data_IF_771109115072
#
_entry.id   IF_771109115072
#
_cell.length_a   1.000
_cell.length_b   1.000
_cell.length_c   1.000
_cell.angle_alpha   90.00
_cell.angle_beta   90.00
_cell.angle_gamma   90.00
#
_symmetry.space_group_name_H-M   'P 1'
#
loop_
_entity.id
_entity.type
_entity.pdbx_description
1 polymer ?
#
# COMPACT_ATOMS: atom_id res chain seq x y z
N UNK A 1 -75.92 5.31 61.15
CA UNK A 1 -76.20 4.15 61.60
C UNK A 1 -75.14 2.71 61.14
N UNK A 2 -74.83 2.08 62.23
CA UNK A 2 -74.70 1.58 63.31
C UNK A 2 -73.38 0.72 64.10
N UNK A 3 -72.47 1.43 64.70
CA UNK A 3 -71.79 0.93 65.74
C UNK A 3 -71.49 -0.55 65.96
N UNK A 4 -70.64 -1.28 66.96
CA UNK A 4 -68.99 -0.43 67.12
C UNK A 4 -68.07 -1.54 67.29
N UNK A 5 -66.51 -1.47 67.55
CA UNK A 5 -65.58 -2.31 68.03
C UNK A 5 -65.93 -2.44 69.19
N UNK A 6 -65.71 -3.83 69.69
CA UNK A 6 -65.10 -4.51 71.07
C UNK A 6 -64.18 -5.66 70.95
N UNK A 7 -63.33 -5.78 71.12
CA UNK A 7 -62.45 -6.14 72.54
C UNK A 7 -62.61 -7.27 73.32
N UNK A 8 -61.93 -8.23 73.19
CA UNK A 8 -61.27 -9.14 74.22
C UNK A 8 -61.83 -10.65 73.71
N UNK A 9 -61.54 -11.96 74.04
CA UNK A 9 -60.92 -12.49 75.17
C UNK A 9 -60.10 -13.88 74.64
N UNK A 10 -59.29 -14.34 75.37
CA UNK A 10 -58.46 -16.40 75.07
C UNK A 10 -59.26 -17.05 75.32
N UNK A 11 -58.60 -18.65 75.11
CA UNK A 11 -58.44 -19.61 75.13
C UNK A 11 -59.15 -20.66 73.60
N UNK A 12 -57.64 -21.24 73.24
CA UNK A 12 -57.20 -22.38 73.97
C UNK A 12 -57.70 -23.53 73.22
N UNK A 13 -56.30 -24.46 73.28
CA UNK A 13 -56.30 -25.45 72.22
C UNK A 13 -56.74 -25.65 70.96
N UNK A 14 -55.77 -26.70 70.51
CA UNK A 14 -55.93 -27.59 69.21
C UNK A 14 -54.36 -27.66 68.29
N UNK A 15 -54.02 -28.69 69.11
CA UNK A 15 -52.50 -29.11 68.54
C UNK A 15 -53.16 -29.97 67.11
N UNK A 16 -52.55 -29.55 66.05
CA UNK A 16 -52.82 -30.21 64.83
C UNK A 16 -51.19 -29.96 64.40
N UNK A 17 -49.96 -31.01 64.16
CA UNK A 17 -49.10 -31.16 63.29
C UNK A 17 -49.42 -31.21 62.03
N UNK A 18 -49.52 -30.41 61.02
CA UNK A 18 -49.47 -30.58 59.72
C UNK A 18 -47.93 -30.64 59.39
N UNK A 19 -47.04 -31.57 59.03
CA UNK A 19 -45.64 -31.34 58.38
C UNK A 19 -46.30 -30.90 57.09
N UNK A 20 -45.66 -29.79 56.63
CA UNK A 20 -45.38 -29.17 55.51
C UNK A 20 -43.78 -29.24 55.42
N UNK A 21 -43.38 -29.78 54.31
CA UNK A 21 -41.92 -29.62 54.34
C UNK A 21 -41.31 -28.40 53.92
N UNK A 22 -40.66 -27.71 54.11
CA UNK A 22 -40.10 -26.36 53.73
C UNK A 22 -39.69 -26.34 52.57
N UNK A 23 -41.05 -24.84 51.83
CA UNK A 23 -40.59 -24.69 50.81
C UNK A 23 -39.24 -24.25 50.28
N UNK A 24 -38.00 -25.08 49.82
CA UNK A 24 -37.22 -24.75 49.28
C UNK A 24 -37.07 -23.91 47.96
N UNK A 25 -36.82 -22.39 48.38
CA UNK A 25 -36.50 -21.77 47.55
C UNK A 25 -35.57 -22.23 46.16
N UNK A 26 -35.92 -21.79 45.70
CA UNK A 26 -35.23 -22.32 43.99
C UNK A 26 -33.75 -21.56 44.68
N UNK A 27 -32.45 -21.93 44.71
CA UNK A 27 -31.36 -21.06 44.80
C UNK A 27 -31.37 -20.60 43.35
N UNK A 28 -30.89 -19.03 43.14
CA UNK A 28 -30.60 -18.75 42.24
C UNK A 28 -29.23 -19.59 41.59
N UNK A 29 -29.93 -19.86 40.25
CA UNK A 29 -28.72 -20.50 39.53
C UNK A 29 -27.76 -19.41 39.04
N UNK A 30 -27.13 -19.78 39.87
CA UNK A 30 -25.24 -19.27 39.83
C UNK A 30 -25.47 -19.24 37.82
N UNK A 31 -25.05 -17.96 37.28
CA UNK A 31 -25.38 -17.39 36.21
C UNK A 31 -23.40 -18.57 35.85
N UNK A 32 -24.07 -20.03 35.11
CA UNK A 32 -23.15 -20.23 34.29
C UNK A 32 -22.43 -19.42 33.80
N UNK A 33 -21.28 -19.00 33.67
CA UNK A 33 -20.55 -18.48 33.44
C UNK A 33 -19.97 -19.57 31.86
N UNK A 34 -20.91 -19.63 30.83
CA UNK A 34 -20.34 -20.31 29.89
C UNK A 34 -18.91 -19.86 29.56
N UNK A 35 -17.97 -20.43 30.03
CA UNK A 35 -17.10 -20.00 29.67
C UNK A 35 -16.25 -19.99 27.93
N UNK A 36 -15.93 -17.66 27.82
CA UNK A 36 -15.78 -17.78 27.06
C UNK A 36 -14.17 -18.18 26.87
N UNK A 37 -13.77 -19.46 26.31
CA UNK A 37 -12.40 -19.56 25.89
C UNK A 37 -12.29 -18.25 24.86
N UNK A 38 -11.50 -18.02 25.74
CA UNK A 38 -10.43 -16.63 24.69
C UNK A 38 -10.19 -17.31 23.01
N UNK A 39 -10.75 -16.73 21.92
CA UNK A 39 -10.64 -16.84 21.16
C UNK A 39 -8.97 -17.42 20.87
N UNK A 40 -8.72 -18.53 20.13
CA UNK A 40 -7.35 -18.51 20.08
C UNK A 40 -6.84 -17.19 19.38
N UNK A 41 -5.65 -16.14 19.45
CA UNK A 41 -5.61 -15.00 18.92
C UNK A 41 -5.11 -15.42 17.21
N UNK A 42 -4.28 -16.62 17.02
CA UNK A 42 -4.01 -17.21 15.62
C UNK A 42 -5.37 -17.12 14.63
N UNK A 43 -5.94 -18.28 15.55
CA UNK A 43 -7.17 -18.70 14.32
C UNK A 43 -8.58 -17.11 14.52
N UNK A 44 -8.03 -16.53 15.38
CA UNK A 44 -9.04 -14.74 14.98
C UNK A 44 -8.58 -14.14 14.54
N UNK A 45 -7.20 -13.88 14.17
CA UNK A 45 -6.42 -12.91 13.03
C UNK A 45 -6.69 -13.88 11.73
N UNK A 46 -6.64 -15.52 11.61
CA UNK A 46 -6.73 -16.10 10.25
C UNK A 46 -8.14 -15.55 9.60
N UNK A 47 -8.93 -15.33 11.13
CA UNK A 47 -10.24 -15.25 10.05
C UNK A 47 -10.77 -13.65 9.58
N UNK A 48 -10.30 -12.97 10.17
CA UNK A 48 -9.80 -11.25 10.23
C UNK A 48 -9.19 -11.45 8.71
N UNK A 49 -8.19 -12.21 8.52
CA UNK A 49 -7.13 -12.01 7.32
C UNK A 49 -8.40 -12.60 6.33
N UNK A 50 -9.15 -13.94 6.24
CA UNK A 50 -9.97 -14.51 5.15
C UNK A 50 -11.00 -13.37 4.93
N UNK A 51 -11.37 -13.04 5.55
CA UNK A 51 -12.82 -11.81 5.70
C UNK A 51 -12.56 -11.02 5.23
N UNK A 52 -10.89 -10.13 5.60
CA UNK A 52 -10.34 -8.80 4.40
C UNK A 52 -10.30 -9.25 2.81
N UNK A 53 -9.64 -10.30 2.94
CA UNK A 53 -9.73 -11.45 1.55
C UNK A 53 -11.24 -10.85 0.77
N UNK A 54 -12.04 -11.70 1.14
CA UNK A 54 -13.53 -11.64 0.93
C UNK A 54 -13.63 -10.19 0.81
N UNK A 55 -13.72 -9.20 1.51
CA UNK A 55 -14.22 -8.13 1.04
C UNK A 55 -13.45 -7.47 0.55
N UNK A 56 -12.77 -8.02 0.06
CA UNK A 56 -11.51 -6.87 -0.87
C UNK A 56 -10.84 -5.83 -0.47
N UNK A 57 -11.17 -5.53 0.52
CA UNK A 57 -10.13 -4.35 1.94
C UNK A 57 -10.70 -4.34 2.93
N UNK A 58 -10.21 -4.46 3.96
CA UNK A 58 -10.58 -3.87 5.30
C UNK A 58 -9.50 -2.74 6.05
N UNK A 59 -9.81 -1.55 6.04
CA UNK A 59 -9.55 -0.42 6.64
C UNK A 59 -9.76 -0.30 8.33
N UNK A 60 -9.19 -0.25 9.18
CA UNK A 60 -9.50 -0.01 10.54
C UNK A 60 -8.43 1.13 10.59
N UNK A 61 -8.79 2.63 11.21
CA UNK A 61 -8.43 3.94 11.59
C UNK A 61 -8.86 4.54 12.21
N UNK A 62 -8.17 5.10 13.31
CA UNK A 62 -8.37 5.98 14.04
C UNK A 62 -8.22 7.67 12.98
N UNK A 63 -9.33 8.56 13.80
CA UNK A 63 -10.09 9.33 13.22
C UNK A 63 -8.54 11.12 13.34
N UNK A 64 -8.51 11.03 12.14
CA UNK A 64 -7.42 12.76 12.79
C UNK A 64 -7.88 13.45 13.32
N UNK A 65 -6.81 13.99 14.10
CA UNK A 65 -7.89 15.58 14.84
C UNK A 65 -7.84 16.71 13.64
N UNK A 66 -8.36 17.43 13.85
CA UNK A 66 -9.02 18.30 13.09
C UNK A 66 -7.92 19.66 11.67
N UNK A 67 -6.86 20.17 12.78
CA UNK A 67 -5.95 20.15 11.66
C UNK A 67 -5.28 19.51 11.04
N UNK A 68 -4.98 18.22 11.13
CA UNK A 68 -4.43 17.01 10.47
C UNK A 68 -5.29 16.63 9.52
N UNK A 69 -6.68 16.58 9.94
CA UNK A 69 -7.41 16.38 8.96
C UNK A 69 -7.71 17.50 7.77
N UNK A 70 -7.39 18.66 7.90
CA UNK A 70 -7.33 19.28 7.06
C UNK A 70 -6.05 19.73 5.98
N UNK A 71 -4.85 19.31 6.82
CA UNK A 71 -3.59 19.40 6.35
C UNK A 71 -3.59 18.22 5.35
N UNK A 72 -3.98 16.94 5.56
CA UNK A 72 -4.35 15.66 5.04
C UNK A 72 -4.84 16.15 3.57
N UNK A 73 -6.14 16.64 3.56
CA UNK A 73 -7.13 17.39 2.63
C UNK A 73 -6.65 18.56 1.84
N UNK A 74 -5.86 19.31 2.32
CA UNK A 74 -5.47 20.62 1.53
C UNK A 74 -3.76 19.55 0.56
N UNK A 75 -3.06 19.37 1.39
CA UNK A 75 -2.39 18.37 0.77
C UNK A 75 -2.47 17.13 -0.67
N UNK A 76 -3.84 16.66 -0.90
CA UNK A 76 -4.83 15.83 -1.18
C UNK A 76 -5.28 16.56 -2.79
N UNK A 77 -6.06 17.49 -2.13
CA UNK A 77 -6.22 19.04 -3.06
C UNK A 77 -5.12 19.26 -3.87
N UNK A 78 -4.10 19.29 -3.36
CA UNK A 78 -3.04 20.82 -3.99
C UNK A 78 -2.35 19.03 -4.84
N UNK A 79 -1.92 18.04 -4.73
CA UNK A 79 -1.44 17.14 -5.78
C UNK A 79 -2.52 16.69 -6.51
N UNK A 80 -3.90 16.51 -6.67
CA UNK A 80 -4.87 16.32 -7.58
C UNK A 80 -3.89 17.54 -8.44
N UNK A 81 -4.62 18.74 -7.97
CA UNK A 81 -4.79 20.01 -8.76
C UNK A 81 -3.66 20.64 -9.89
N UNK A 82 -2.23 19.92 -9.20
CA UNK A 82 -0.86 20.06 -10.15
C UNK A 82 -1.17 19.10 -11.78
N UNK A 83 -2.04 18.04 -11.50
CA UNK A 83 -1.77 17.62 -12.84
C UNK A 83 -2.30 18.09 -14.31
N UNK A 84 -1.14 17.96 -15.15
CA UNK A 84 -1.44 18.69 -16.19
C UNK A 84 -2.36 17.62 -16.75
N UNK A 85 -3.54 18.41 -17.85
CA UNK A 85 -4.19 17.66 -19.28
C UNK A 85 -3.29 16.85 -19.77
N UNK A 86 -3.68 15.86 -20.52
CA UNK A 86 -3.17 15.40 -21.33
C UNK A 86 -2.84 16.43 -22.73
N UNK A 87 -1.71 15.33 -23.41
CA UNK A 87 -1.22 16.17 -24.79
C UNK A 87 -1.71 15.41 -25.45
N UNK A 88 -2.86 15.75 -26.71
CA UNK A 88 -3.55 15.22 -27.75
C UNK A 88 -2.50 14.57 -28.97
N UNK A 89 -2.64 13.45 -29.30
CA UNK A 89 -1.69 12.68 -29.85
C UNK A 89 -0.39 12.19 -29.51
N UNK A 90 -0.18 12.68 -28.37
CA UNK A 90 0.89 11.87 -27.68
C UNK A 90 0.62 11.13 -26.58
N UNK A 91 0.98 9.75 -26.45
CA UNK A 91 1.23 8.87 -25.39
C UNK A 91 1.51 9.54 -23.66
N UNK A 92 1.28 10.14 -23.35
CA UNK A 92 0.99 10.81 -21.95
C UNK A 92 1.12 9.56 -20.70
N UNK A 93 2.29 9.64 -19.89
CA UNK A 93 2.17 8.84 -18.59
C UNK A 93 2.04 9.89 -17.44
N UNK A 94 0.68 9.29 -17.27
CA UNK A 94 0.27 9.44 -15.35
C UNK A 94 0.85 8.88 -14.22
N UNK A 95 1.49 9.16 -13.68
CA UNK A 95 2.76 8.36 -12.45
C UNK A 95 1.85 8.22 -11.36
N UNK A 96 1.94 7.63 -10.38
CA UNK A 96 0.87 7.14 -9.06
C UNK A 96 1.79 6.91 -8.44
N UNK A 97 2.56 7.00 -7.66
CA UNK A 97 3.48 6.32 -6.84
C UNK A 97 3.28 6.71 -5.12
N UNK A 98 2.76 5.01 -4.85
CA UNK A 98 2.49 5.03 -3.06
C UNK A 98 3.31 4.36 -2.52
N UNK A 99 3.53 4.70 -1.19
CA UNK A 99 4.13 4.21 -0.02
C UNK A 99 2.99 3.97 1.64
N UNK A 100 2.58 2.35 0.96
CA UNK A 100 1.47 2.57 1.53
C UNK A 100 2.28 2.16 3.41
N UNK A 101 2.94 2.11 3.64
CA UNK A 101 3.08 1.19 4.93
C UNK A 101 4.27 2.62 5.59
N UNK A 102 4.33 3.06 6.48
CA UNK A 102 4.77 4.22 7.73
C UNK A 102 6.40 3.46 7.84
N UNK A 103 7.08 2.29 7.47
CA UNK A 103 8.00 2.49 7.90
C UNK A 103 8.70 2.74 6.52
N UNK A 104 10.20 3.66 7.08
CA UNK A 104 10.70 4.99 6.37
C UNK A 104 11.32 4.35 5.02
N UNK A 105 11.80 3.36 4.33
CA UNK A 105 12.17 2.97 3.22
C UNK A 105 10.69 2.91 2.27
N UNK A 106 9.87 2.52 2.54
CA UNK A 106 8.69 2.39 1.36
C UNK A 106 8.41 4.20 0.89
N UNK A 107 8.28 5.66 2.45
CA UNK A 107 8.15 6.62 1.86
C UNK A 107 9.56 6.67 0.90
N UNK A 108 10.56 6.81 1.16
CA UNK A 108 12.09 6.91 0.57
C UNK A 108 11.74 6.19 -1.07
N UNK A 109 11.67 5.05 -0.76
CA UNK A 109 11.30 4.55 -2.25
C UNK A 109 10.39 5.05 -3.03
N UNK A 110 9.06 5.15 -3.05
CA UNK A 110 8.16 5.85 -3.32
C UNK A 110 8.61 7.54 -4.09
N UNK A 111 9.25 8.10 -3.37
CA UNK A 111 9.25 9.22 -3.30
C UNK A 111 10.38 9.35 -4.96
N UNK A 112 11.55 8.33 -5.21
CA UNK A 112 12.72 8.46 -5.95
C UNK A 112 12.30 7.68 -7.33
N UNK A 113 10.91 6.20 -6.76
CA UNK A 113 10.41 6.06 -7.84
C UNK A 113 9.27 6.85 -8.66
N UNK A 114 8.84 7.33 -8.44
CA UNK A 114 8.25 8.78 -8.82
C UNK A 114 8.47 9.34 -9.87
N UNK A 115 10.45 10.06 -9.45
CA UNK A 115 11.00 10.77 -9.87
C UNK A 115 11.95 9.88 -11.29
N UNK A 116 12.10 8.48 -10.90
CA UNK A 116 12.57 7.48 -11.75
C UNK A 116 11.42 7.54 -13.26
N UNK A 117 10.02 7.32 -12.81
CA UNK A 117 9.24 7.17 -13.83
C UNK A 117 8.85 8.43 -14.49
N UNK A 118 8.51 9.48 -14.03
CA UNK A 118 8.61 10.75 -13.91
C UNK A 118 9.57 11.00 -14.87
N UNK A 119 10.78 11.15 -14.95
CA UNK A 119 11.88 11.21 -15.70
C UNK A 119 12.04 10.56 -17.11
N UNK A 120 11.99 9.02 -16.82
CA UNK A 120 11.68 8.15 -17.71
C UNK A 120 10.89 8.08 -18.84
N UNK A 121 9.56 8.61 -18.63
CA UNK A 121 7.76 9.00 -19.49
C UNK A 121 7.63 9.89 -19.39
N UNK A 122 8.69 10.49 -19.86
CA UNK A 122 8.43 12.47 -20.27
C UNK A 122 7.13 13.22 -19.07
N UNK A 123 6.77 12.33 -18.10
CA UNK A 123 5.76 12.55 -17.15
C UNK A 123 5.73 14.13 -16.20
N UNK A 124 6.70 14.89 -16.59
CA UNK A 124 6.66 15.82 -16.12
C UNK A 124 4.89 17.21 -16.04
N UNK A 125 4.84 16.59 -14.28
CA UNK A 125 3.46 17.45 -14.29
C UNK A 125 2.49 16.58 -14.22
N UNK A 126 2.74 15.21 -14.34
CA UNK A 126 1.44 14.34 -14.38
C UNK A 126 2.23 13.35 -13.41
N UNK A 127 2.43 13.70 -12.12
CA UNK A 127 2.80 12.87 -11.06
C UNK A 127 2.43 12.91 -9.76
N UNK A 128 1.64 12.05 -8.90
CA UNK A 128 1.19 11.78 -7.74
C UNK A 128 1.95 11.35 -6.75
N UNK A 129 2.75 11.43 -5.54
CA UNK A 129 3.12 10.86 -4.68
C UNK A 129 2.40 11.10 -3.55
N UNK A 130 1.94 9.94 -2.89
CA UNK A 130 1.65 9.37 -1.75
C UNK A 130 2.14 8.85 -0.88
N UNK A 131 2.73 8.69 0.33
CA UNK A 131 3.45 7.81 1.47
C UNK A 131 2.85 7.83 2.90
N UNK A 132 2.87 6.83 3.66
CA UNK A 132 2.86 7.11 4.83
C UNK A 132 4.20 7.39 5.56
N UNK A 133 4.20 7.66 7.02
CA UNK A 133 5.48 7.61 7.75
C UNK A 133 6.20 9.01 7.50
N UNK A 134 7.76 8.61 7.46
CA UNK A 134 8.90 9.46 7.19
C UNK A 134 9.64 8.47 6.10
N UNK A 135 9.65 10.00 5.34
CA UNK A 135 10.62 9.37 3.70
C UNK A 135 10.31 10.02 2.73
N UNK A 136 9.15 10.10 2.33
CA UNK A 136 8.67 10.69 1.10
C UNK A 136 8.72 12.29 1.72
N UNK A 137 9.19 13.38 1.17
CA UNK A 137 9.50 14.35 1.33
C UNK A 137 8.53 15.28 -0.21
N UNK A 138 7.80 16.24 0.18
CA UNK A 138 7.21 16.84 -1.29
C UNK A 138 8.44 17.76 -1.80
N UNK A 139 8.02 18.57 -2.98
CA UNK A 139 8.94 19.24 -3.20
C UNK A 139 9.55 20.44 -2.67
N UNK A 140 10.36 21.81 -2.72
CA UNK A 140 10.45 22.66 -2.24
C UNK A 140 8.62 23.78 -2.59
N UNK A 141 8.39 23.92 -3.54
CA UNK A 141 6.70 24.24 -3.64
C UNK A 141 5.98 23.81 -2.99
N UNK A 142 6.16 22.91 -2.68
CA UNK A 142 4.69 21.75 -2.27
C UNK A 142 5.33 20.16 -1.07
N UNK A 143 5.88 21.19 0.29
CA UNK A 143 6.65 20.67 0.98
C UNK A 143 5.99 18.80 1.41
N UNK A 144 4.66 18.89 1.87
CA UNK A 144 3.71 17.81 2.11
C UNK A 144 3.36 16.93 0.92
N UNK A 145 3.94 15.62 1.23
CA UNK A 145 2.69 14.82 0.90
C UNK A 145 1.74 13.95 1.01
N UNK A 146 0.37 13.80 0.50
CA UNK A 146 -0.51 13.12 1.39
C UNK A 146 -0.26 11.27 1.35
N UNK A 147 -1.06 11.19 2.89
CA UNK A 147 -1.18 9.65 3.42
C UNK A 147 -0.94 8.75 2.25
N UNK A 148 -0.29 7.66 1.80
CA UNK A 148 -0.39 6.39 1.63
C UNK A 148 -1.13 5.68 1.90
N UNK A 149 -2.81 6.19 1.66
CA UNK A 149 -4.33 5.27 2.17
C UNK A 149 -4.83 4.66 0.86
N UNK A 150 -5.85 3.36 1.20
CA UNK A 150 -6.57 3.17 -0.25
C UNK A 150 -7.30 4.44 -0.74
N UNK A 151 -8.16 5.11 0.21
CA UNK A 151 -9.03 6.14 -0.02
C UNK A 151 -8.39 7.64 -1.22
N UNK A 152 -7.40 7.47 -0.78
CA UNK A 152 -6.81 8.55 -1.46
C UNK A 152 -6.06 8.15 -2.50
N UNK A 153 -5.67 6.68 -2.86
CA UNK A 153 -5.11 6.13 -4.03
C UNK A 153 -6.46 6.10 -4.99
N UNK A 154 -7.83 5.74 -4.35
CA UNK A 154 -9.09 6.13 -4.53
C UNK A 154 -9.17 7.11 -5.54
N UNK A 155 -9.02 7.89 -4.69
CA UNK A 155 -9.28 9.77 -5.26
C UNK A 155 -8.10 9.87 -6.68
N UNK A 156 -6.26 9.57 -6.40
CA UNK A 156 -6.11 9.82 -7.53
C UNK A 156 -6.15 8.99 -8.94
N UNK A 157 -6.76 7.71 -8.59
CA UNK A 157 -6.81 6.78 -9.74
C UNK A 157 -8.16 7.53 -10.69
N UNK A 158 -9.04 7.99 -9.65
CA UNK A 158 -10.66 8.78 -9.99
C UNK A 158 -10.05 10.18 -10.83
N UNK A 159 -9.20 10.91 -10.09
CA UNK A 159 -8.26 11.99 -11.03
C UNK A 159 -7.93 11.96 -12.11
N UNK A 160 -6.94 10.71 -12.20
CA UNK A 160 -6.20 11.07 -12.84
C UNK A 160 -7.15 10.59 -14.56
N UNK A 161 -7.57 9.38 -14.36
CA UNK A 161 -9.22 8.78 -15.24
C UNK A 161 -10.15 9.95 -15.92
N UNK A 162 -10.20 11.11 -15.38
CA UNK A 162 -10.74 12.53 -15.36
C UNK A 162 -9.93 13.16 -16.25
N UNK A 163 -8.62 13.79 -16.33
CA UNK A 163 -7.92 14.58 -16.87
C UNK A 163 -6.59 13.45 -17.87
N UNK A 164 -6.93 12.76 -18.35
CA UNK A 164 -5.79 11.56 -18.89
C UNK A 164 -7.22 11.23 -20.27
N UNK A 165 -6.40 11.00 -21.61
CA UNK A 165 -7.35 10.38 -22.35
C UNK A 165 -7.00 8.94 -22.24
N UNK A 166 -8.26 8.56 -21.83
CA UNK A 166 -7.93 6.57 -21.40
C UNK A 166 -7.86 5.87 -22.62
N UNK A 167 -7.92 6.19 -23.83
CA UNK A 167 -8.02 5.51 -25.17
C UNK A 167 -6.11 5.33 -25.65
N UNK A 168 -5.39 6.47 -25.37
CA UNK A 168 -4.13 6.73 -25.50
C UNK A 168 -3.33 6.65 -24.32
N UNK A 169 -3.48 7.36 -23.43
CA UNK A 169 -2.43 7.71 -22.40
C UNK A 169 -2.09 6.29 -21.22
N UNK A 170 -1.37 6.63 -20.68
CA UNK A 170 -0.66 5.04 -20.06
C UNK A 170 -1.00 5.65 -18.17
N UNK A 171 -1.97 4.74 -17.32
CA UNK A 171 -1.14 5.01 -15.92
C UNK A 171 -0.16 4.39 -15.47
N UNK A 172 0.85 4.76 -15.03
CA UNK A 172 1.72 4.08 -14.65
C UNK A 172 1.72 4.00 -12.56
N UNK A 173 1.18 3.18 -12.66
CA UNK A 173 0.84 2.71 -11.12
C UNK A 173 2.61 1.90 -9.87
N UNK A 174 2.76 2.81 -9.71
CA UNK A 174 3.77 2.28 -8.65
C UNK A 174 3.29 1.86 -7.09
N UNK A 175 3.42 0.85 -6.49
CA UNK A 175 3.08 0.55 -4.73
C UNK A 175 4.32 0.12 -4.42
N UNK A 176 4.71 0.34 -3.11
CA UNK A 176 5.90 -0.08 -2.22
C UNK A 176 4.98 -0.46 -0.83
N UNK A 177 5.13 -1.42 -0.29
CA UNK A 177 4.70 -1.83 1.14
C UNK A 177 5.10 -3.24 1.33
N UNK A 178 4.98 -3.48 2.60
CA UNK A 178 4.50 -5.13 3.08
C UNK A 178 3.42 -5.72 2.36
N UNK A 179 3.81 -7.07 2.09
CA UNK A 179 2.62 -7.96 1.57
C UNK A 179 2.17 -8.98 2.93
N UNK A 180 1.32 -9.59 2.21
CA UNK A 180 0.84 -10.94 2.89
C UNK A 180 -0.22 -11.80 1.87
N UNK A 181 0.12 -13.25 1.88
CA UNK A 181 0.11 -14.32 0.96
C UNK A 181 -1.74 -14.21 0.61
N UNK A 182 -2.43 -13.79 1.65
CA UNK A 182 -4.15 -13.92 1.36
C UNK A 182 -4.64 -12.81 1.41
N UNK A 183 -4.23 -11.77 1.74
CA UNK A 183 -4.56 -10.31 1.85
C UNK A 183 -4.16 -9.22 1.01
N UNK A 184 -2.71 -9.33 0.29
CA UNK A 184 -2.59 -8.53 -0.69
C UNK A 184 -1.77 -7.28 0.05
N UNK A 185 -1.72 -6.11 -0.28
CA UNK A 185 -0.95 -4.78 0.00
C UNK A 185 -1.17 -4.43 0.74
N UNK A 186 -0.26 -4.30 2.44
CA UNK A 186 -0.63 -3.97 3.23
C UNK A 186 -0.79 -2.66 3.27
N UNK A 187 -1.74 -1.86 4.64
CA UNK A 187 -1.81 -0.44 4.60
C UNK A 187 -1.40 -0.42 6.06
N UNK A 188 -0.61 0.40 6.29
CA UNK A 188 -0.07 0.73 7.64
C UNK A 188 0.15 2.28 8.06
N UNK A 189 -0.40 2.98 8.63
CA UNK A 189 -0.35 4.39 8.60
C UNK A 189 0.41 4.28 10.70
N UNK A 190 1.39 3.57 11.22
CA UNK A 190 2.21 3.71 12.47
C UNK A 190 1.06 2.92 13.20
N UNK A 191 0.82 3.43 14.31
CA UNK A 191 -0.33 2.77 15.28
C UNK A 191 -1.88 3.51 14.99
N UNK A 192 -1.62 4.35 14.08
CA UNK A 192 -3.33 5.25 13.80
C UNK A 192 -3.70 4.43 13.00
N UNK A 193 -3.49 3.41 11.82
CA UNK A 193 -4.64 2.95 10.93
C UNK A 193 -3.46 1.33 10.87
N UNK A 194 -4.32 0.30 9.83
CA UNK A 194 -3.93 -0.59 9.50
C UNK A 194 -5.39 -1.28 8.71
N UNK A 195 -4.97 -1.73 7.26
CA UNK A 195 -5.72 -2.38 6.39
C UNK A 195 -5.25 -3.18 5.69
N UNK A 196 -5.66 -3.59 4.32
CA UNK A 196 -5.07 -4.24 2.94
C UNK A 196 -6.22 -3.44 1.86
N UNK A 197 -5.37 -3.85 0.50
CA UNK A 197 -5.43 -3.63 -0.90
C UNK A 197 -5.32 -5.48 -0.91
N UNK A 198 -6.70 -6.18 -1.37
CA UNK A 198 -6.39 -7.49 -1.97
C UNK A 198 -6.62 -7.24 -3.23
N UNK A 199 -5.97 -8.08 -4.26
CA UNK A 199 -6.07 -8.45 -5.57
C UNK A 199 -6.90 -8.20 -6.28
N UNK A 200 -8.62 -8.41 -5.82
CA UNK A 200 -9.69 -7.96 -6.70
C UNK A 200 -9.89 -6.49 -6.70
N UNK A 201 -9.95 -5.96 -5.85
CA UNK A 201 -9.74 -4.70 -5.22
C UNK A 201 -9.24 -3.64 -5.62
N UNK A 202 -8.31 -3.91 -5.65
CA UNK A 202 -7.20 -2.95 -6.83
C UNK A 202 -7.89 -3.34 -8.41
N UNK A 203 -7.88 -4.54 -8.90
CA UNK A 203 -8.12 -4.78 -9.82
C UNK A 203 -9.50 -3.74 -10.45
N UNK A 204 -10.83 -3.94 -9.64
CA UNK A 204 -11.40 -3.09 -9.26
C UNK A 204 -11.76 -1.63 -9.44
N UNK A 205 -10.53 -0.69 -8.22
CA UNK A 205 -10.64 0.28 -8.58
C UNK A 205 -10.16 0.38 -9.91
N UNK A 206 -8.55 0.26 -10.69
CA UNK A 206 -9.12 0.33 -12.18
C UNK A 206 -9.76 0.11 -12.98
N UNK A 207 -10.31 -1.01 -12.86
CA UNK A 207 -11.43 -1.07 -14.12
C UNK A 207 -12.59 0.03 -14.04
N UNK A 208 -13.18 0.62 -12.34
CA UNK A 208 -13.96 1.32 -11.83
C UNK A 208 -13.82 2.76 -12.70
N UNK A 209 -12.39 2.98 -12.74
CA UNK A 209 -11.65 4.07 -13.58
C UNK A 209 -11.59 4.55 -14.53
N UNK A 210 -12.15 3.15 -15.10
CA UNK A 210 -12.27 3.00 -16.68
C UNK A 210 -10.66 3.52 -17.28
N UNK A 211 -9.49 3.05 -16.79
CA UNK A 211 -8.25 3.16 -17.01
C UNK A 211 -7.66 2.03 -17.95
N UNK A 212 -7.61 1.77 -19.27
CA UNK A 212 -6.86 0.58 -20.07
C UNK A 212 -5.66 0.66 -19.81
N UNK A 213 -5.26 1.34 -20.32
CA UNK A 213 -3.19 1.09 -20.54
C UNK A 213 -2.58 1.34 -19.08
N UNK A 214 -2.23 0.64 -18.40
CA UNK A 214 -1.90 0.19 -17.45
C UNK A 214 -0.24 -0.48 -17.37
N UNK A 215 0.17 0.12 -16.60
CA UNK A 215 1.69 -0.58 -16.13
C UNK A 215 1.64 -0.38 -14.87
N UNK A 216 1.38 -1.59 -13.94
CA UNK A 216 1.51 -1.94 -12.80
C UNK A 216 2.65 -2.41 -12.00
N UNK A 217 3.32 -1.63 -10.61
CA UNK A 217 4.89 -2.08 -10.61
C UNK A 217 4.55 -2.11 -8.85
N UNK A 218 4.62 -3.55 -8.54
CA UNK A 218 4.04 -4.30 -7.45
C UNK A 218 5.60 -4.27 -6.48
N UNK A 219 5.81 -3.48 -5.40
CA UNK A 219 7.24 -3.80 -4.73
C UNK A 219 6.82 -4.27 -3.20
N UNK A 220 6.34 -5.48 -2.71
CA UNK A 220 5.65 -5.81 -1.93
C UNK A 220 6.01 -7.85 -1.59
N UNK A 221 6.29 -8.14 -0.51
CA UNK A 221 6.14 -9.85 -0.58
C UNK A 221 4.86 -10.13 -0.81
N UNK A 222 5.41 -11.42 -1.48
CA UNK A 222 3.94 -11.99 -1.96
C UNK A 222 3.33 -11.57 -3.13
N UNK A 223 3.93 -10.58 -3.78
CA UNK A 223 3.03 -9.27 -4.83
C UNK A 223 2.87 -9.80 -6.53
N UNK A 224 3.03 -11.44 -6.53
CA UNK A 224 2.67 -12.03 -7.96
C UNK A 224 1.27 -12.79 -7.76
N UNK A 225 0.57 -12.55 -6.39
CA UNK A 225 -1.04 -12.81 -5.92
C UNK A 225 -1.76 -11.81 -7.16
N UNK A 226 -1.34 -11.01 -7.26
CA UNK A 226 -1.95 -9.68 -8.13
C UNK A 226 -1.95 -9.89 -9.21
N UNK A 227 -1.09 -11.05 -9.83
CA UNK A 227 -0.99 -11.16 -11.70
C UNK A 227 -2.50 -11.75 -12.23
N UNK A 228 -2.95 -12.78 -11.72
CA UNK A 228 -4.29 -13.04 -12.16
C UNK A 228 -5.42 -12.31 -12.01
N UNK A 229 -5.38 -11.24 -11.20
CA UNK A 229 -6.21 -10.51 -11.24
C UNK A 229 -6.65 -9.18 -12.00
N UNK A 230 -5.28 -8.69 -12.05
CA UNK A 230 -4.71 -7.25 -12.77
C UNK A 230 -4.47 -8.18 -14.50
N UNK A 231 -4.42 -9.09 -14.81
CA UNK A 231 -4.41 -9.41 -15.90
C UNK A 231 -5.03 -9.18 -17.26
N UNK A 232 -5.02 -8.35 -18.04
CA UNK A 232 -6.25 -7.92 -19.13
C UNK A 232 -5.26 -7.93 -20.57
N UNK A 233 -5.90 -7.91 -21.77
CA UNK A 233 -4.94 -7.29 -22.94
C UNK A 233 -3.79 -6.27 -23.21
N UNK A 234 -4.15 -5.14 -22.18
CA UNK A 234 -3.45 -3.82 -22.34
C UNK A 234 -2.75 -3.58 -20.46
N UNK A 235 -2.65 -4.40 -20.37
CA UNK A 235 -1.99 -3.91 -18.78
C UNK A 235 -0.79 -4.86 -18.48
N UNK A 236 0.43 -3.95 -18.40
CA UNK A 236 1.62 -4.49 -18.10
C UNK A 236 1.71 -4.83 -16.47
N UNK A 237 2.10 -6.07 -15.56
CA UNK A 237 1.98 -6.35 -14.33
C UNK A 237 3.73 -6.37 -14.05
N UNK A 238 4.25 -5.75 -13.04
CA UNK A 238 5.70 -6.49 -12.60
C UNK A 238 6.03 -6.45 -11.18
N UNK A 239 6.16 -7.07 -10.62
CA UNK A 239 6.01 -8.04 -9.30
C UNK A 239 7.36 -8.07 -8.56
N UNK A 240 7.72 -7.89 -7.54
CA UNK A 240 8.50 -7.91 -6.79
C UNK A 240 8.94 -9.48 -6.55
N UNK A 241 7.77 -10.07 -6.20
CA UNK A 241 7.98 -11.89 -6.05
C UNK A 241 6.73 -12.59 -6.91
N UNK A 242 6.73 -13.76 -6.50
CA UNK A 242 5.91 -14.76 -6.71
C UNK A 242 4.50 -14.59 -5.60
N UNK A 243 3.62 -15.50 -5.65
CA UNK A 243 2.72 -15.52 -5.01
C UNK A 243 2.58 -16.19 -3.90
N UNK A 244 3.89 -16.86 -3.93
CA UNK A 244 4.39 -18.19 -2.91
C UNK A 244 5.41 -17.80 -2.19
N UNK A 245 6.10 -16.87 -2.24
CA UNK A 245 7.52 -16.47 -1.56
C UNK A 245 7.75 -14.87 -1.41
N UNK A 246 8.30 -14.46 -0.14
CA UNK A 246 8.46 -12.76 -0.02
C UNK A 246 9.42 -12.20 -0.60
N UNK A 247 9.50 -10.48 -0.84
CA UNK A 247 10.31 -10.36 -1.15
C UNK A 247 11.10 -9.53 -0.17
N UNK A 248 12.35 -8.81 -0.37
CA UNK A 248 14.04 -8.95 0.45
C UNK A 248 13.68 -7.23 0.66
N UNK A 249 14.79 -6.85 1.63
CA UNK A 249 15.61 -5.30 1.45
C UNK A 249 14.32 -4.15 2.60
N UNK A 250 13.13 -4.44 3.21
CA UNK A 250 12.40 -3.75 3.63
C UNK A 250 13.01 -3.33 5.09
N UNK A 251 14.45 -3.30 5.25
CA UNK A 251 14.60 -2.64 6.47
C UNK A 251 14.39 -1.33 6.58
N UNK A 252 14.01 -0.37 7.87
CA UNK A 252 13.46 0.67 7.63
C UNK A 252 14.69 1.65 7.68
N UNK A 253 15.88 1.44 7.54
CA UNK A 253 17.03 1.97 7.12
C UNK A 253 17.23 2.66 6.26
N UNK A 254 17.00 1.54 5.13
CA UNK A 254 17.30 1.17 3.63
C UNK A 254 16.55 2.22 2.83
N UNK A 255 17.15 2.44 1.98
CA UNK A 255 16.37 4.65 0.75
C UNK A 255 15.81 3.00 -0.26
N UNK A 256 16.32 1.50 -0.29
CA UNK A 256 15.61 0.71 -1.45
C UNK A 256 15.22 -0.51 -1.04
N UNK A 257 13.91 -0.99 -1.16
CA UNK A 257 13.79 -2.69 -1.53
C UNK A 257 14.73 -3.59 -2.26
N UNK A 258 15.35 -4.34 -2.36
CA UNK A 258 15.79 -5.15 -3.30
C UNK A 258 15.43 -4.97 -4.81
N UNK A 259 14.16 -5.21 -4.69
CA UNK A 259 13.50 -4.75 -5.85
C UNK A 259 13.44 -3.42 -6.42
N UNK A 260 13.01 -2.46 -5.71
CA UNK A 260 12.88 -0.94 -5.87
C UNK A 260 14.42 -0.87 -6.26
N UNK A 261 15.58 -0.79 -5.19
CA UNK A 261 16.61 -0.71 -6.26
C UNK A 261 16.94 -1.25 -7.43
N UNK A 262 17.11 -2.39 -7.70
CA UNK A 262 17.17 -3.29 -8.43
C UNK A 262 16.47 -2.83 -10.22
N UNK A 263 15.11 -2.69 -10.00
CA UNK A 263 14.68 -1.78 -11.26
C UNK A 263 14.10 -0.72 -11.25
N UNK A 264 14.12 0.06 -10.25
CA UNK A 264 13.49 1.50 -10.02
C UNK A 264 15.07 2.33 -10.21
N UNK A 265 16.05 1.88 -8.99
CA UNK A 265 17.03 2.92 -8.88
C UNK A 265 18.30 2.47 -10.19
N UNK A 266 18.35 1.78 -10.86
CA UNK A 266 19.41 0.94 -11.52
C UNK A 266 18.97 0.64 -12.75
N UNK A 267 17.84 -0.15 -13.23
CA UNK A 267 17.63 -0.80 -14.65
C UNK A 267 16.91 0.04 -15.58
N UNK A 268 16.03 1.17 -14.74
CA UNK A 268 15.10 2.31 -15.29
C UNK A 268 15.53 3.31 -15.55
N UNK A 269 16.84 3.17 -15.32
CA UNK A 269 18.01 4.72 -15.44
C UNK A 269 18.92 3.90 -16.70
N UNK A 270 18.31 3.01 -17.04
CA UNK A 270 19.18 2.78 -18.47
C UNK A 270 18.62 2.86 -19.63
N UNK A 271 19.02 3.19 -20.68
CA UNK A 271 18.67 3.28 -21.74
C UNK A 271 18.26 1.97 -22.79
N UNK A 272 17.36 1.67 -21.74
CA UNK A 272 16.64 -0.10 -22.46
C UNK A 272 15.39 -0.03 -22.64
N UNK A 273 14.76 -0.54 -23.10
CA UNK A 273 13.28 -1.04 -23.18
C UNK A 273 13.03 -1.99 -21.58
N UNK A 274 11.65 -2.00 -21.45
CA UNK A 274 11.03 -1.74 -19.94
C UNK A 274 11.29 -3.76 -19.89
N UNK A 275 10.75 -4.41 -20.49
CA UNK A 275 11.31 -6.25 -20.73
C UNK A 275 12.77 -6.24 -20.06
N UNK A 276 13.83 -5.74 -21.06
CA UNK A 276 15.17 -5.33 -20.81
C UNK A 276 15.69 -5.09 -19.26
N UNK A 277 15.18 -3.94 -19.05
CA UNK A 277 15.36 -3.22 -17.44
C UNK A 277 14.72 -4.27 -16.43
N UNK A 278 13.68 -5.09 -17.09
CA UNK A 278 13.13 -5.81 -16.26
C UNK A 278 14.31 -7.40 -15.52
N UNK A 279 14.18 -7.57 -16.82
CA UNK A 279 15.50 -8.85 -16.96
C UNK A 279 16.81 -8.62 -16.03
N UNK A 280 17.57 -7.41 -16.68
CA UNK A 280 18.64 -6.82 -15.58
C UNK A 280 18.36 -6.52 -13.92
N UNK A 281 16.90 -6.39 -14.10
CA UNK A 281 16.90 -6.13 -12.64
C UNK A 281 16.60 -7.14 -11.76
N UNK A 282 15.96 -8.59 -12.33
CA UNK A 282 16.06 -9.77 -11.93
C UNK A 282 17.28 -10.18 -11.70
N UNK A 283 18.24 -10.50 -12.77
CA UNK A 283 19.78 -10.70 -12.42
C UNK A 283 20.40 -10.08 -11.12
N UNK A 284 20.01 -8.98 -11.14
CA UNK A 284 20.72 -8.07 -9.78
C UNK A 284 20.09 -8.84 -8.39
N UNK A 285 18.96 -9.05 -8.37
CA UNK A 285 18.29 -9.22 -7.22
C UNK A 285 18.62 -11.18 -7.04
N UNK A 286 18.77 -12.00 -8.07
CA UNK A 286 18.77 -13.32 -7.77
C UNK A 286 20.55 -12.84 -7.25
N UNK A 287 21.58 -12.31 -7.54
CA UNK A 287 22.64 -12.44 -7.27
C UNK A 287 22.61 -11.79 -6.06
N UNK A 288 22.29 -11.05 -4.91
CA UNK A 288 21.98 -10.59 -3.44
C UNK A 288 21.72 -11.26 -3.04
N UNK A 289 20.70 -12.02 -3.69
CA UNK A 289 19.88 -13.47 -2.79
C UNK A 289 20.43 -14.43 -2.50
N UNK A 290 20.74 -14.66 -3.68
CA UNK A 290 22.16 -16.14 -2.93
C UNK A 290 23.36 -15.63 -2.28
N UNK A 291 23.65 -14.13 -2.19
CA UNK A 291 24.67 -13.88 -1.40
C UNK A 291 24.39 -13.48 -0.43
N UNK A 292 23.13 -13.30 0.30
CA UNK A 292 22.72 -13.30 1.22
C UNK A 292 21.65 -14.54 1.89
N UNK A 293 22.26 -15.93 1.20
CA UNK A 293 21.65 -17.06 1.03
C UNK A 293 19.94 -16.88 1.42
N UNK A 294 19.18 -16.16 0.54
CA UNK A 294 17.78 -16.00 0.71
C UNK A 294 17.28 -17.28 -0.32
N UNK A 295 15.79 -17.61 0.37
CA UNK A 295 14.80 -18.54 -1.11
C UNK A 295 14.96 -17.18 -2.32
N UNK A 296 15.33 -17.62 -3.49
CA UNK A 296 14.92 -16.65 -4.32
C UNK A 296 12.85 -15.85 -4.19
N UNK A 297 13.02 -14.52 -4.87
CA UNK A 297 11.59 -13.94 -4.71
C UNK A 297 10.77 -14.57 -5.97
N UNK A 298 11.67 -14.65 -6.81
CA UNK A 298 11.21 -14.89 -8.04
C UNK A 298 10.27 -13.73 -8.77
N UNK A 299 10.73 -12.51 -9.10
CA UNK A 299 10.14 -11.51 -9.07
C UNK A 299 9.35 -12.07 -10.99
N UNK A 300 7.92 -11.27 -11.49
CA UNK A 300 7.11 -11.29 -12.20
C UNK A 300 6.81 -10.30 -13.17
N UNK A 301 7.05 -10.68 -14.39
CA UNK A 301 6.60 -9.52 -15.58
C UNK A 301 5.56 -10.43 -16.04
N UNK A 302 4.17 -10.08 -16.15
CA UNK A 302 3.05 -9.91 -17.42
C UNK A 302 2.57 -9.08 -18.20
N UNK A 303 3.04 -9.40 -19.16
CA UNK A 303 2.60 -8.52 -20.41
C UNK A 303 1.09 -8.77 -20.71
N UNK A 304 0.33 -8.09 -20.90
CA UNK A 304 -1.03 -7.88 -22.07
C UNK A 304 -0.10 -8.04 -22.98
N UNK A 305 -1.24 -8.71 -24.44
CA UNK A 305 -0.81 -8.74 -25.89
C UNK A 305 -0.86 -7.61 -26.40
N UNK A 306 -1.76 -6.51 -26.06
CA UNK A 306 -1.86 -5.48 -26.70
C UNK A 306 -1.48 -4.19 -25.85
N UNK A 307 -0.44 -4.61 -24.84
CA UNK A 307 0.38 -3.53 -24.06
C UNK A 307 1.36 -2.61 -24.88
N UNK A 308 2.30 -3.99 -25.92
CA UNK A 308 3.50 -3.97 -26.43
C UNK A 308 2.98 -2.73 -27.59
N UNK A 309 2.19 -1.96 -28.25
CA UNK A 309 1.61 -0.94 -28.88
C UNK A 309 1.62 -0.08 -27.92
N UNK A 310 1.76 0.51 -27.23
CA UNK A 310 2.18 1.53 -25.96
C UNK A 310 2.96 1.46 -25.42
N UNK A 311 3.25 0.53 -24.76
CA UNK A 311 4.83 0.38 -24.37
C UNK A 311 5.96 0.81 -25.03
N UNK A 312 5.65 0.34 -26.54
CA UNK A 312 6.86 0.89 -27.53
C UNK A 312 7.09 2.32 -27.63
N UNK A 313 5.45 3.19 -27.18
CA UNK A 313 5.34 4.60 -27.34
C UNK A 313 5.89 5.22 -26.20
N UNK A 314 6.04 4.43 -24.80
CA UNK A 314 6.71 5.52 -23.63
C UNK A 314 7.88 5.19 -23.84
N UNK A 315 8.65 3.78 -24.32
CA UNK A 315 9.82 3.69 -24.70
C UNK A 315 10.55 4.31 -25.16
N UNK A 316 9.89 4.65 -26.14
CA UNK A 316 10.62 5.83 -27.17
C UNK A 316 11.31 7.13 -26.73
N UNK A 317 10.68 7.32 -25.24
CA UNK A 317 10.88 8.90 -24.38
C UNK A 317 11.60 8.10 -23.53
N UNK A 318 12.41 7.36 -23.39
CA UNK A 318 13.29 6.63 -22.46
C UNK A 318 14.44 7.49 -22.76
N UNK A 319 15.58 8.22 -21.65
CA UNK A 319 16.47 8.74 -21.75
C UNK A 319 17.97 7.76 -22.22
N UNK A 320 18.49 9.04 -23.27
CA UNK A 320 19.17 7.90 -24.11
C UNK A 320 20.99 7.96 -23.20
N UNK A 321 20.80 8.71 -22.32
CA UNK A 321 21.63 8.45 -21.36
C UNK A 321 21.30 7.80 -20.15
N UNK A 322 22.42 7.40 -19.63
CA UNK A 322 22.29 6.07 -18.39
C UNK A 322 22.24 6.82 -17.67
N UNK A 323 20.79 7.00 -15.99
CA UNK A 323 21.03 7.69 -15.11
C UNK A 323 21.84 7.20 -14.04
N UNK A 324 22.52 7.95 -13.50
CA UNK A 324 23.39 7.15 -11.95
C UNK A 324 22.10 6.94 -10.82
N UNK A 325 22.37 5.58 -10.21
CA UNK A 325 21.52 5.26 -8.92
C UNK A 325 22.03 6.22 -8.06
N UNK A 326 20.86 6.29 -6.88
CA UNK A 326 20.89 7.37 -5.98
C UNK A 326 20.31 6.51 -4.60
N UNK A 327 20.58 7.39 -3.47
CA UNK A 327 19.96 6.66 -2.14
C UNK A 327 21.46 5.55 -1.39
N UNK A 328 20.72 5.04 -0.78
CA UNK A 328 21.70 3.60 0.02
C UNK A 328 21.28 2.69 -0.76
N UNK A 329 22.49 1.97 -1.56
CA UNK A 329 20.94 0.32 -2.21
C UNK A 329 21.32 -0.45 -1.08
N UNK A 330 20.27 -1.18 -2.02
CA UNK A 330 19.33 -2.16 -0.76
C UNK A 330 20.55 -3.30 -0.38
N UNK A 331 21.62 -3.67 -1.03
CA UNK A 331 22.89 -4.47 -1.32
C UNK A 331 23.87 -3.68 -1.39
N UNK A 332 24.96 -4.03 -0.42
CA UNK A 332 26.64 -3.76 -0.28
C UNK A 332 26.64 -2.30 -0.02
N UNK A 333 27.86 -1.67 -0.17
CA UNK A 333 28.39 -0.97 0.75
C UNK A 333 27.74 0.67 -0.16
N UNK A 334 27.50 1.99 0.39
CA UNK A 334 26.47 3.25 -0.52
C UNK A 334 28.08 3.43 -1.49
N UNK A 335 27.54 4.27 -2.76
CA UNK A 335 28.41 4.53 -3.56
C UNK A 335 29.21 6.13 -2.99
N UNK A 336 30.43 6.04 -3.30
CA UNK A 336 31.19 7.37 -2.90
C UNK A 336 30.68 8.49 -3.49
N UNK A 337 30.70 9.64 -2.39
CA UNK A 337 29.81 10.84 -3.03
C UNK A 337 30.53 11.16 -4.32
N UNK A 338 29.86 12.24 -4.53
CA UNK A 338 29.94 12.67 -6.14
C UNK A 338 31.74 13.59 -5.91
N UNK A 339 32.56 13.18 -7.06
CA UNK A 339 33.71 14.10 -6.97
C UNK A 339 33.26 15.22 -7.04
N UNK A 340 33.66 16.33 -5.87
CA UNK A 340 33.34 17.61 -5.98
C UNK A 340 34.37 17.87 -7.11
N UNK A 341 33.67 18.25 -8.68
CA UNK A 341 34.30 19.29 -9.28
C UNK A 341 36.02 19.93 -8.97
N UNK A 342 36.92 19.48 -9.29
CA UNK A 342 38.14 20.35 -9.09
C UNK A 342 37.87 21.82 -9.50
N UNK A 343 38.27 22.62 -9.36
CA UNK A 343 38.15 23.93 -9.54
C UNK A 343 39.26 24.20 -10.70
N UNK A 344 38.68 24.76 -11.51
CA UNK A 344 39.83 24.74 -12.41
C UNK A 344 41.21 25.55 -12.35
N UNK A 345 42.12 25.27 -12.53
CA UNK A 345 43.62 25.87 -12.03
C UNK A 345 43.76 26.98 -12.85
N UNK A 346 43.52 27.92 -11.83
CA UNK A 346 43.93 29.51 -12.05
C UNK A 346 44.54 29.37 -13.12
N UNK A 347 44.05 29.89 -14.10
CA UNK A 347 44.83 30.42 -15.42
C UNK A 347 45.32 31.62 -14.54
N UNK A 348 46.88 32.02 -14.23
CA UNK A 348 47.36 32.72 -13.99
C UNK A 348 47.38 33.78 -15.25
N UNK A 349 46.98 35.09 -15.34
CA UNK A 349 46.82 36.04 -16.49
C UNK A 349 47.98 36.29 -16.56
N UNK A 350 48.33 36.73 -17.93
CA UNK A 350 49.12 36.92 -18.45
C UNK A 350 50.16 38.52 -18.30
#
# INVERSE_FOLDING_TARGET
>A
MTSPMRFRLCLGLGLFACLAPPLSLPVPATAQTYGYQPANPRAAQERREREAAQKGSVIVAEPYGPSESLRQARAMTSALGRLKPERKGVVDVYVVAVGMDSDGVFGRETAEAARVLGSRYDAEGRVIVMANGKGANGTASDPVVPDGNPDHLAQALGHVAEVMNKQEDVLALFITTHGHWNTGLNYRDGERAGGNIAPARLAALLNEAGIKNRLVILSACFSGIFVPALQNESTITLTAASAEKPSFGCRAENDWTFFGDALMNQALRQPVPLPDAFAQARSLITKWEVASRLDPSSPQIDLGPQAIAWMDKIDAKVPKVAGQPKGMPAFGAPPPPPEKAKPAPFLTKP
#
